data_IF_141572630971
#
_entry.id   IF_141572630971
#
_cell.length_a   1.000
_cell.length_b   1.000
_cell.length_c   1.000
_cell.angle_alpha   90.00
_cell.angle_beta   90.00
_cell.angle_gamma   90.00
#
_symmetry.space_group_name_H-M   'P 1'
#
loop_
_entity.id
_entity.type
_entity.pdbx_description
1 polymer ?
#
# COMPACT_ATOMS: atom_id res chain seq x y z
N UNK A 1 4.41 23.89 0.64
CA UNK A 1 3.70 23.13 -0.17
C UNK A 1 3.16 22.00 1.39
N UNK A 2 1.89 21.84 1.34
CA UNK A 2 1.80 21.30 2.92
C UNK A 2 1.29 19.61 2.43
N UNK A 3 0.78 19.36 0.67
CA UNK A 3 0.47 18.00 0.49
C UNK A 3 0.89 17.33 -0.48
N UNK A 4 1.94 16.57 0.04
CA UNK A 4 2.35 15.55 -1.08
C UNK A 4 1.78 15.22 -2.45
N UNK A 5 2.90 15.00 -3.19
CA UNK A 5 2.45 14.69 -4.92
C UNK A 5 1.32 13.45 -5.12
N UNK A 6 1.77 12.28 -4.49
CA UNK A 6 1.08 10.79 -4.29
C UNK A 6 -0.18 11.11 -3.64
N UNK A 7 -1.01 12.34 -2.99
CA UNK A 7 -1.88 12.45 -2.18
C UNK A 7 -2.97 13.56 -3.62
N UNK A 8 -2.05 14.55 -3.90
CA UNK A 8 -2.52 15.20 -5.03
C UNK A 8 -2.93 14.93 -6.45
N UNK A 9 -2.33 13.96 -6.73
CA UNK A 9 -2.51 12.34 -7.92
C UNK A 9 -3.41 11.56 -7.77
N UNK A 10 -3.83 11.27 -6.96
CA UNK A 10 -4.76 10.38 -6.38
C UNK A 10 -5.97 10.22 -7.11
N UNK A 11 -5.85 8.90 -8.01
CA UNK A 11 -7.21 8.13 -8.58
C UNK A 11 -8.24 8.86 -8.36
N UNK A 12 -9.44 9.06 -8.77
CA UNK A 12 -10.68 9.49 -8.18
C UNK A 12 -11.79 8.34 -8.66
N UNK A 13 -11.24 7.67 -9.98
CA UNK A 13 -11.88 6.48 -10.73
C UNK A 13 -11.39 5.66 -11.04
N UNK A 14 -12.16 4.16 -11.54
CA UNK A 14 -11.35 2.75 -11.64
C UNK A 14 -10.75 3.21 -12.82
N UNK A 15 -11.54 3.98 -14.29
CA UNK A 15 -10.69 4.37 -15.28
C UNK A 15 -9.20 5.11 -14.94
N UNK A 16 -9.02 5.78 -13.94
CA UNK A 16 -7.62 6.44 -14.21
C UNK A 16 -6.92 5.90 -12.36
N UNK A 17 -7.02 4.39 -12.24
CA UNK A 17 -6.78 3.71 -11.48
C UNK A 17 -5.36 2.74 -12.61
N UNK A 18 -4.30 2.61 -12.48
CA UNK A 18 -3.28 2.25 -12.86
C UNK A 18 -3.11 0.82 -12.27
N UNK A 19 -2.61 -0.29 -13.07
CA UNK A 19 -2.49 -1.62 -12.12
C UNK A 19 -3.26 -2.12 -12.05
N UNK A 20 -3.67 -3.72 -11.79
CA UNK A 20 -4.85 -4.74 -10.94
C UNK A 20 -5.19 -4.71 -11.83
N UNK A 21 -5.11 -4.69 -13.07
CA UNK A 21 -6.48 -5.10 -14.26
C UNK A 21 -7.15 -6.65 -14.23
N UNK A 22 -6.19 -7.43 -12.97
CA UNK A 22 -6.91 -8.78 -13.00
C UNK A 22 -7.83 -8.42 -11.97
N UNK A 23 -8.23 -7.37 -10.88
CA UNK A 23 -9.23 -7.04 -10.27
C UNK A 23 -10.14 -5.88 -10.65
N UNK A 24 -9.65 -5.15 -11.36
CA UNK A 24 -10.50 -3.97 -11.88
C UNK A 24 -10.56 -3.72 -13.55
N UNK A 25 -9.91 -4.89 -14.36
CA UNK A 25 -10.48 -4.61 -15.29
C UNK A 25 -11.79 -5.26 -15.83
N UNK A 26 -11.92 -4.90 -17.02
CA UNK A 26 -13.53 -5.33 -17.74
C UNK A 26 -14.05 -6.82 -17.25
N UNK A 27 -13.45 -7.85 -17.12
CA UNK A 27 -13.82 -9.38 -16.70
C UNK A 27 -13.32 -9.15 -15.21
N UNK A 28 -12.50 -8.20 -14.17
CA UNK A 28 -12.04 -8.09 -13.02
C UNK A 28 -12.95 -8.17 -11.77
N UNK A 29 -12.87 -9.32 -11.26
CA UNK A 29 -13.58 -9.95 -9.87
C UNK A 29 -14.26 -8.59 -9.22
N UNK A 30 -13.34 -7.41 -8.77
CA UNK A 30 -14.04 -5.96 -8.28
C UNK A 30 -14.84 -5.25 -9.25
N UNK A 31 -14.36 -5.35 -10.07
CA UNK A 31 -15.37 -4.46 -11.29
C UNK A 31 -16.53 -5.12 -11.67
N UNK A 32 -16.88 -6.59 -11.62
CA UNK A 32 -17.85 -7.35 -11.44
C UNK A 32 -18.63 -6.97 -10.25
N UNK A 33 -18.08 -6.92 -8.89
CA UNK A 33 -19.39 -6.56 -8.28
C UNK A 33 -19.54 -5.05 -7.93
N UNK A 34 -18.54 -4.32 -8.58
CA UNK A 34 -19.13 -2.91 -8.20
C UNK A 34 -20.24 -2.50 -9.98
N UNK A 35 -20.10 -3.15 -10.76
CA UNK A 35 -20.68 -3.21 -11.68
C UNK A 35 -22.12 -3.72 -11.44
N UNK A 36 -22.44 -5.24 -10.33
CA UNK A 36 -23.68 -5.43 -9.99
C UNK A 36 -24.26 -4.85 -8.73
N UNK A 37 -23.83 -3.84 -8.30
CA UNK A 37 -23.99 -3.13 -6.83
C UNK A 37 -23.62 -3.80 -5.43
N UNK A 38 -23.07 -4.86 -5.59
CA UNK A 38 -23.03 -5.78 -5.11
C UNK A 38 -21.80 -6.21 -4.21
N UNK A 39 -21.17 -5.00 -3.87
CA UNK A 39 -20.18 -4.85 -3.09
C UNK A 39 -19.96 -6.20 -1.81
N UNK A 40 -18.85 -6.88 -1.94
CA UNK A 40 -18.81 -7.49 -0.27
C UNK A 40 -17.98 -7.11 0.42
N UNK A 41 -18.13 -7.85 1.45
CA UNK A 41 -16.57 -7.32 2.68
C UNK A 41 -14.87 -8.21 1.60
N UNK A 42 -14.43 -7.43 2.04
CA UNK A 42 -12.59 -8.30 1.43
C UNK A 42 -11.58 -7.23 2.28
N UNK A 43 -10.69 -8.39 1.79
CA UNK A 43 -9.33 -8.02 1.99
C UNK A 43 -8.13 -7.67 1.73
N UNK A 44 -7.99 -6.77 0.88
CA UNK A 44 -6.75 -6.07 0.19
C UNK A 44 -5.46 -6.58 0.76
N UNK A 45 -4.94 -7.54 -0.03
CA UNK A 45 -3.42 -7.94 0.59
C UNK A 45 -2.14 -7.74 -0.13
N UNK A 46 -1.39 -6.94 -0.01
CA UNK A 46 -0.52 -7.03 -1.07
C UNK A 46 0.72 -5.92 -0.03
N UNK A 47 1.91 -5.29 -1.00
CA UNK A 47 3.05 -5.33 -0.83
C UNK A 47 2.68 -2.96 -0.46
N UNK A 48 3.39 -2.46 0.32
CA UNK A 48 3.12 -1.11 0.62
C UNK A 48 3.13 -0.26 -1.09
N UNK A 49 2.54 1.12 -0.58
CA UNK A 49 2.44 1.90 -2.18
C UNK A 49 1.68 1.17 -3.33
N UNK A 50 1.16 -0.46 -3.41
CA UNK A 50 0.47 -0.44 -4.28
C UNK A 50 -0.80 -0.28 -4.83
N UNK A 51 -1.86 0.49 -3.79
CA UNK A 51 -2.90 1.14 -4.26
C UNK A 51 -4.06 0.80 -3.31
N UNK A 52 -3.76 0.06 -2.34
CA UNK A 52 -5.32 -0.72 -1.75
C UNK A 52 -6.40 0.26 -0.89
N UNK A 53 -5.31 1.33 -0.55
CA UNK A 53 -6.19 2.52 0.16
C UNK A 53 -6.60 3.38 -0.88
N UNK A 54 -6.54 3.94 -1.39
CA UNK A 54 -6.64 4.27 -2.62
C UNK A 54 -7.67 3.84 -3.88
N UNK A 55 -7.91 1.82 -3.90
CA UNK A 55 -9.12 1.22 -4.13
C UNK A 55 -10.26 1.06 -3.40
N UNK A 56 -9.76 1.61 -2.18
CA UNK A 56 -11.53 1.12 -1.20
C UNK A 56 -12.01 2.65 -1.49
N UNK A 57 -11.37 3.42 -1.32
CA UNK A 57 -12.09 4.96 -1.89
C UNK A 57 -12.40 4.91 -3.19
N UNK A 58 -11.75 4.39 -4.22
CA UNK A 58 -12.76 4.42 -5.48
C UNK A 58 -13.90 4.17 -5.12
N UNK A 59 -13.78 2.64 -4.73
CA UNK A 59 -15.01 1.36 -4.84
C UNK A 59 -15.77 2.06 -3.82
N UNK A 60 -15.59 3.12 -2.72
CA UNK A 60 -16.96 3.41 -2.06
C UNK A 60 -17.72 4.83 -2.63
N UNK A 61 -16.57 5.46 -3.10
CA UNK A 61 -17.21 6.48 -4.83
C UNK A 61 -18.56 6.19 -5.76
N UNK A 62 -17.46 5.09 -6.63
CA UNK A 62 -18.37 4.51 -7.26
C UNK A 62 -19.79 3.91 -7.10
N UNK A 63 -19.94 3.56 -5.78
CA UNK A 63 -20.42 2.68 -4.68
C UNK A 63 -21.92 3.49 -4.31
N UNK A 64 -21.51 5.27 -4.38
CA UNK A 64 -22.18 5.66 -3.89
C UNK A 64 -22.25 5.73 -1.50
N UNK A 65 -21.40 4.87 -1.54
CA UNK A 65 -21.56 4.54 0.35
C UNK A 65 -20.78 5.34 0.48
N UNK A 66 -21.66 5.35 2.07
CA UNK A 66 -20.59 6.33 2.79
C UNK A 66 -19.53 5.61 3.05
N UNK A 67 -18.46 5.84 3.71
CA UNK A 67 -16.92 5.86 3.96
C UNK A 67 -16.45 6.18 4.80
N UNK A 68 -16.15 4.90 6.17
CA UNK A 68 -15.71 5.35 7.20
C UNK A 68 -14.36 4.69 7.41
N UNK A 69 -12.66 5.59 7.45
CA UNK A 69 -11.65 5.08 7.68
C UNK A 69 -11.13 5.27 9.09
N UNK A 70 -10.38 3.99 9.58
CA UNK A 70 -10.01 3.77 10.61
C UNK A 70 -8.54 3.27 10.37
N UNK A 71 -7.39 3.88 11.14
CA UNK A 71 -6.05 3.46 11.12
C UNK A 71 -6.17 2.19 12.07
N UNK A 72 -5.83 0.92 12.18
CA UNK A 72 -5.29 0.06 13.10
C UNK A 72 -4.37 0.58 14.04
N UNK A 73 -3.44 1.47 13.97
CA UNK A 73 -2.21 2.23 14.78
C UNK A 73 -2.91 3.13 15.99
N UNK A 74 -3.86 3.98 15.37
CA UNK A 74 -4.66 4.57 15.94
C UNK A 74 -6.05 4.79 16.90
N UNK A 75 -6.60 3.85 16.31
CA UNK A 75 -8.00 2.94 16.44
C UNK A 75 -8.48 2.33 17.70
N UNK A 76 -8.65 2.60 18.28
CA UNK A 76 -9.31 1.25 19.30
C UNK A 76 -10.51 1.05 19.68
N UNK A 77 -10.86 -0.25 20.36
CA UNK A 77 -12.18 -0.71 19.75
C UNK A 77 -13.19 0.43 19.97
N UNK A 78 -13.55 1.90 20.91
CA UNK A 78 -14.40 2.44 21.26
C UNK A 78 -14.79 3.16 19.96
N UNK A 79 -13.58 3.76 19.18
CA UNK A 79 -13.82 3.67 17.45
C UNK A 79 -14.55 3.27 16.37
N UNK A 80 -14.29 2.15 16.62
CA UNK A 80 -14.86 1.08 15.92
C UNK A 80 -16.05 1.00 15.94
N UNK A 81 -16.53 0.59 17.87
CA UNK A 81 -18.18 0.91 18.39
C UNK A 81 -18.48 2.27 17.98
N UNK A 82 -17.70 2.87 17.44
CA UNK A 82 -18.29 4.30 17.83
C UNK A 82 -19.35 4.38 15.99
N UNK A 83 -18.17 3.90 15.12
CA UNK A 83 -18.58 3.26 13.40
C UNK A 83 -20.19 2.56 13.16
N UNK A 84 -19.85 1.66 14.10
CA UNK A 84 -21.50 0.74 13.81
C UNK A 84 -22.14 1.06 14.26
N UNK A 85 -21.80 2.22 15.65
CA UNK A 85 -23.56 2.72 16.02
C UNK A 85 -23.69 3.70 14.92
N UNK A 86 -22.87 4.61 14.11
CA UNK A 86 -23.51 5.32 13.57
C UNK A 86 -24.56 4.15 12.12
N UNK A 87 -23.20 3.61 11.76
CA UNK A 87 -23.63 2.35 10.46
C UNK A 87 -25.20 1.83 11.13
N UNK A 88 -25.82 1.45 11.71
CA UNK A 88 -27.30 1.29 12.52
C UNK A 88 -28.00 2.43 12.52
N UNK A 89 -28.12 3.33 13.04
CA UNK A 89 -28.71 4.75 12.84
C UNK A 89 -28.87 5.59 11.56
N UNK A 90 -27.79 4.93 10.55
CA UNK A 90 -28.13 5.40 9.06
C UNK A 90 -28.87 4.24 8.03
N UNK A 91 -29.45 3.20 8.87
CA UNK A 91 -30.29 2.25 8.59
C UNK A 91 -31.78 2.48 9.22
N UNK A 92 -31.65 3.95 8.37
CA UNK A 92 -33.66 4.19 8.50
C UNK A 92 -33.83 4.23 6.79
N UNK A 93 -35.41 4.18 7.15
CA UNK A 93 -36.01 4.02 6.07
C UNK A 93 -35.78 4.94 4.41
N UNK A 94 -34.65 5.34 4.72
CA UNK A 94 -34.18 6.09 3.41
C UNK A 94 -33.18 6.03 2.74
N UNK A 95 -31.98 5.07 3.56
CA UNK A 95 -30.95 4.79 3.27
C UNK A 95 -30.75 2.98 2.53
N UNK A 96 -30.48 2.91 1.77
CA UNK A 96 -30.47 1.58 0.56
C UNK A 96 -28.85 0.89 0.83
N UNK A 97 -27.90 1.74 0.94
CA UNK A 97 -26.78 1.21 0.65
C UNK A 97 -26.51 0.99 1.96
N UNK A 98 -25.66 -0.06 2.93
CA UNK A 98 -24.99 -0.03 3.88
C UNK A 98 -23.50 0.69 3.58
N UNK A 99 -22.65 1.69 4.40
CA UNK A 99 -21.53 2.37 4.63
C UNK A 99 -20.29 0.74 4.56
N UNK A 100 -19.60 1.30 4.23
CA UNK A 100 -18.32 0.90 4.25
C UNK A 100 -16.89 1.44 5.31
N UNK A 101 -16.90 0.08 5.98
CA UNK A 101 -15.77 0.13 6.59
C UNK A 101 -14.72 0.03 6.43
N UNK A 102 -13.44 1.06 6.40
CA UNK A 102 -11.83 0.61 5.77
C UNK A 102 -10.85 0.95 6.91
N UNK A 103 -10.39 -0.28 6.92
CA UNK A 103 -9.84 -0.23 7.88
C UNK A 103 -8.08 -0.65 7.16
N UNK A 104 -6.94 0.33 7.52
CA UNK A 104 -6.09 0.13 7.18
C UNK A 104 -4.62 -0.78 8.31
N UNK A 105 -3.90 -1.64 8.06
CA UNK A 105 -3.34 -2.28 8.84
C UNK A 105 -4.34 -3.07 9.33
N UNK A 106 -4.85 -3.76 8.99
CA UNK A 106 -6.10 -4.93 9.92
C UNK A 106 -5.56 -5.65 11.08
N UNK A 107 -4.04 -6.01 10.36
CA UNK A 107 -3.37 -7.00 10.73
C UNK A 107 -2.73 -6.86 11.95
N UNK A 108 -2.29 -5.39 12.78
CA UNK A 108 -2.07 -4.47 13.83
C UNK A 108 -4.02 -4.68 15.10
N UNK A 109 -4.87 -4.62 14.64
CA UNK A 109 -5.83 -5.36 15.37
C UNK A 109 -5.54 -6.33 15.90
N UNK A 110 -5.93 -6.02 17.29
CA UNK A 110 -6.49 -7.41 18.29
C UNK A 110 -6.95 -8.54 17.42
N UNK A 111 -6.90 -9.61 18.42
CA UNK A 111 -8.31 -10.82 17.87
C UNK A 111 -9.43 -10.10 18.69
N UNK A 112 -9.57 -9.28 20.11
CA UNK A 112 -10.63 -8.92 20.34
C UNK A 112 -11.39 -7.51 19.57
N UNK A 113 -10.30 -6.94 19.00
CA UNK A 113 -10.56 -5.63 17.91
C UNK A 113 -11.65 -6.08 16.37
N UNK A 114 -10.94 -7.37 16.45
CA UNK A 114 -11.50 -8.25 14.93
C UNK A 114 -12.50 -8.90 15.14
N UNK A 115 -12.65 -9.49 16.25
CA UNK A 115 -14.07 -10.09 16.48
C UNK A 115 -15.08 -9.24 16.91
N UNK A 116 -14.76 -7.77 17.55
CA UNK A 116 -15.97 -6.82 17.10
C UNK A 116 -16.25 -6.03 16.24
N UNK A 117 -15.64 -6.56 15.00
CA UNK A 117 -16.09 -6.66 13.50
C UNK A 117 -17.24 -7.67 13.74
N UNK A 118 -17.04 -8.81 13.85
CA UNK A 118 -17.66 -9.96 13.16
C UNK A 118 -19.00 -9.40 13.62
N UNK A 119 -20.15 -9.41 13.94
CA UNK A 119 -21.33 -9.02 14.46
C UNK A 119 -21.86 -8.29 13.26
N UNK A 120 -21.09 -6.72 13.48
CA UNK A 120 -21.31 -5.95 12.45
C UNK A 120 -21.25 -6.61 11.13
N UNK A 121 -20.56 -7.07 10.42
CA UNK A 121 -20.56 -7.58 9.24
C UNK A 121 -21.53 -8.30 8.73
N UNK A 122 -21.61 -9.85 9.67
CA UNK A 122 -22.97 -10.92 9.77
C UNK A 122 -24.10 -9.99 9.55
N UNK A 123 -24.37 -8.81 10.30
CA UNK A 123 -25.53 -8.65 10.23
C UNK A 123 -25.87 -7.34 9.03
N UNK A 124 -24.88 -7.36 8.20
CA UNK A 124 -24.60 -6.46 6.95
C UNK A 124 -25.16 -4.63 7.88
N UNK A 125 -24.53 -4.36 8.68
CA UNK A 125 -24.67 -3.37 9.19
C UNK A 125 -23.53 -2.39 8.52
N UNK A 126 -22.45 -2.84 8.05
CA UNK A 126 -21.03 -2.34 7.32
C UNK A 126 -20.74 -3.48 6.67
N UNK A 127 -20.27 -3.25 5.48
CA UNK A 127 -19.33 -3.77 4.27
C UNK A 127 -18.01 -3.34 4.96
N UNK A 128 -16.81 -4.37 5.31
CA UNK A 128 -15.53 -4.60 5.78
C UNK A 128 -14.74 -4.23 4.36
N UNK A 129 -13.75 -3.24 4.37
CA UNK A 129 -12.72 -3.25 3.90
C UNK A 129 -11.44 -3.55 4.54
N UNK A 130 -10.69 -4.18 4.43
CA UNK A 130 -9.46 -4.29 5.65
C UNK A 130 -7.94 -4.02 4.14
N UNK A 131 -7.32 -3.71 4.72
CA UNK A 131 -6.17 -3.74 4.65
C UNK A 131 -4.69 -4.04 4.86
N UNK A 132 -4.00 -4.96 4.27
CA UNK A 132 -2.59 -5.42 4.96
C UNK A 132 -1.74 -5.52 4.12
N UNK A 133 -0.61 -5.45 4.47
CA UNK A 133 0.96 -5.70 4.38
C UNK A 133 1.18 -7.26 4.10
N UNK A 134 0.79 -8.33 5.24
CA UNK A 134 1.19 -9.11 6.05
C UNK A 134 0.65 -10.21 5.54
N UNK A 135 0.60 -11.16 5.51
CA UNK A 135 -0.23 -12.81 5.35
C UNK A 135 -1.48 -12.74 5.82
N UNK A 136 -2.71 -12.54 5.45
CA UNK A 136 -4.00 -12.49 5.83
C UNK A 136 -4.50 -13.64 6.57
N UNK A 137 -3.96 -15.08 6.39
CA UNK A 137 -4.03 -16.11 6.50
C UNK A 137 -3.54 -16.37 8.21
N UNK A 138 -2.67 -15.65 8.45
CA UNK A 138 -1.95 -15.76 9.76
C UNK A 138 -2.56 -14.72 10.69
N UNK A 139 -2.86 -13.62 10.15
CA UNK A 139 -3.14 -12.43 10.96
C UNK A 139 -4.41 -11.75 10.94
N UNK A 140 -5.66 -12.72 10.20
CA UNK A 140 -6.75 -11.67 10.20
C UNK A 140 -7.60 -13.48 10.72
N UNK A 141 -8.15 -12.94 11.99
CA UNK A 141 -9.05 -14.32 12.69
C UNK A 141 -10.15 -15.31 11.69
N UNK A 142 -9.93 -16.37 11.80
CA UNK A 142 -10.24 -17.43 10.57
C UNK A 142 -12.35 -17.08 10.24
N UNK A 143 -12.45 -16.45 11.56
CA UNK A 143 -14.06 -15.65 11.28
C UNK A 143 -14.43 -14.53 10.44
N UNK A 144 -13.35 -13.67 10.54
CA UNK A 144 -13.51 -13.04 9.35
C UNK A 144 -13.41 -13.16 8.43
N UNK A 145 -12.39 -13.91 7.60
CA UNK A 145 -11.81 -14.14 6.85
C UNK A 145 -12.43 -14.80 6.22
N UNK A 146 -13.41 -15.85 6.61
CA UNK A 146 -14.65 -16.61 6.31
C UNK A 146 -15.90 -15.95 5.90
N UNK A 147 -15.77 -14.41 6.11
CA UNK A 147 -16.69 -13.71 5.56
C UNK A 147 -16.26 -12.64 4.80
N UNK A 148 -15.07 -12.51 4.28
CA UNK A 148 -14.64 -11.57 3.70
C UNK A 148 -13.73 -12.50 2.30
N UNK A 149 -13.88 -11.78 0.91
CA UNK A 149 -13.31 -12.35 -0.13
C UNK A 149 -11.94 -11.70 0.15
N UNK A 150 -10.03 -11.94 -0.42
CA UNK A 150 -9.59 -11.82 -0.31
C UNK A 150 -8.66 -11.76 -1.71
N UNK A 151 -8.37 -10.36 -1.64
CA UNK A 151 -7.70 -10.10 -3.33
C UNK A 151 -6.31 -9.48 -2.93
N UNK A 152 -5.54 -10.32 -3.73
CA UNK A 152 -4.01 -10.05 -3.90
C UNK A 152 -3.44 -8.87 -4.27
N UNK A 153 -3.17 -7.41 -4.21
CA UNK A 153 -2.70 -6.22 -5.25
C UNK A 153 -1.19 -6.65 -5.46
N UNK A 154 -0.52 -6.81 -6.55
CA UNK A 154 0.75 -7.10 -6.70
C UNK A 154 1.47 -5.82 -7.09
N UNK A 155 2.60 -5.42 -6.98
CA UNK A 155 3.27 -4.37 -6.79
C UNK A 155 3.12 -3.91 -8.53
N UNK A 156 3.65 -2.89 -9.20
CA UNK A 156 3.10 -1.97 -9.82
C UNK A 156 4.37 -2.47 -11.02
N UNK A 157 4.00 -2.79 -12.37
CA UNK A 157 5.09 -3.33 -13.38
C UNK A 157 5.67 -2.04 -13.95
N UNK A 158 7.08 -2.42 -14.30
CA UNK A 158 7.92 -1.13 -15.02
C UNK A 158 6.72 -0.20 -15.76
N UNK A 159 5.95 -0.68 -16.46
CA UNK A 159 5.44 -0.33 -17.97
C UNK A 159 4.21 1.05 -16.64
N UNK A 160 3.39 0.64 -15.80
CA UNK A 160 2.62 1.40 -15.07
C UNK A 160 3.34 2.51 -14.08
N UNK A 161 4.65 2.29 -13.55
CA UNK A 161 5.31 3.19 -13.04
C UNK A 161 5.78 4.08 -13.71
N UNK A 162 6.35 3.57 -15.46
CA UNK A 162 6.62 4.77 -16.14
C UNK A 162 4.81 5.75 -16.69
N UNK A 163 4.33 5.11 -16.62
CA UNK A 163 3.19 5.46 -16.76
C UNK A 163 2.37 6.72 -15.97
N UNK A 164 2.79 5.97 -14.92
CA UNK A 164 2.37 6.71 -13.47
C UNK A 164 3.67 8.07 -13.13
N UNK A 165 4.50 7.67 -13.26
CA UNK A 165 5.73 9.07 -14.15
C UNK A 165 5.12 10.35 -14.73
N UNK A 166 4.49 9.36 -16.18
CA UNK A 166 4.30 10.44 -16.84
C UNK A 166 2.82 11.31 -16.34
N UNK A 167 1.94 11.04 -16.09
CA UNK A 167 0.68 11.33 -15.32
C UNK A 167 1.01 11.85 -14.31
N UNK A 168 1.99 12.08 -13.61
CA UNK A 168 2.50 13.18 -12.89
C UNK A 168 2.77 13.97 -13.10
N UNK A 169 3.99 14.10 -13.71
CA UNK A 169 3.93 15.16 -14.48
C UNK A 169 2.99 16.28 -15.53
N UNK A 170 2.58 15.59 -16.04
CA UNK A 170 1.07 16.20 -16.75
C UNK A 170 0.05 16.63 -16.01
N UNK A 171 -1.08 16.04 -14.86
CA UNK A 171 -1.58 16.41 -14.32
C UNK A 171 -1.73 17.28 -12.95
N UNK A 172 -0.04 17.07 -12.35
CA UNK A 172 0.01 17.66 -10.58
C UNK A 172 0.25 19.42 -11.42
N UNK A 173 -1.02 20.17 -10.85
CA UNK A 173 -0.60 21.71 -10.82
C UNK A 173 0.77 22.66 -10.62
N UNK A 174 1.64 21.74 -9.88
CA UNK A 174 2.92 22.10 -9.76
C UNK A 174 3.60 22.18 -10.85
N UNK A 175 3.96 20.43 -10.75
CA UNK A 175 4.37 19.65 -11.73
C UNK A 175 4.51 19.84 -13.34
N UNK A 176 2.92 20.28 -13.58
CA UNK A 176 2.79 20.92 -15.20
C UNK A 176 3.63 21.93 -15.59
N UNK A 177 3.76 23.32 -14.44
CA UNK A 177 4.60 24.69 -14.56
C UNK A 177 5.76 24.63 -15.07
N UNK A 178 6.49 23.48 -14.83
CA UNK A 178 7.73 23.42 -14.79
C UNK A 178 7.85 22.32 -16.07
N UNK A 179 9.00 22.67 -16.91
CA UNK A 179 9.25 21.97 -17.71
C UNK A 179 10.17 20.47 -17.67
N UNK A 180 9.41 19.51 -17.02
CA UNK A 180 9.90 18.15 -16.64
C UNK A 180 10.17 17.11 -17.82
N UNK A 181 11.34 17.09 -18.16
CA UNK A 181 11.94 15.76 -19.53
C UNK A 181 12.27 14.69 -18.50
N UNK A 182 11.23 13.39 -18.73
CA UNK A 182 11.97 11.79 -18.17
C UNK A 182 13.09 11.61 -19.24
N UNK A 183 14.42 12.06 -19.37
CA UNK A 183 15.43 11.43 -19.90
C UNK A 183 15.60 9.96 -19.56
N UNK A 184 16.09 9.35 -18.65
CA UNK A 184 16.20 8.43 -17.45
C UNK A 184 15.33 7.88 -16.32
N UNK A 185 15.05 6.66 -16.61
CA UNK A 185 14.05 6.35 -15.18
C UNK A 185 14.35 4.89 -14.46
N UNK A 186 15.51 4.93 -15.10
CA UNK A 186 16.40 3.55 -14.25
C UNK A 186 16.27 3.79 -12.95
N UNK A 187 16.90 4.51 -12.64
CA UNK A 187 17.30 4.79 -10.94
C UNK A 187 16.12 5.32 -10.28
N UNK A 188 15.32 6.11 -10.85
CA UNK A 188 14.07 6.04 -10.13
C UNK A 188 13.00 4.88 -9.95
N UNK A 189 12.75 4.10 -11.18
CA UNK A 189 11.62 3.04 -10.98
C UNK A 189 12.97 1.91 -10.14
N UNK A 190 13.83 1.50 -9.99
CA UNK A 190 15.41 0.85 -9.39
C UNK A 190 14.91 0.86 -7.25
N UNK A 191 14.77 2.46 -6.94
CA UNK A 191 14.38 2.96 -5.91
C UNK A 191 13.42 3.13 -5.09
N UNK A 192 12.37 3.49 -6.29
CA UNK A 192 10.67 2.98 -5.45
C UNK A 192 10.54 1.79 -5.18
N UNK A 193 11.48 0.37 -5.59
CA UNK A 193 11.09 -0.94 -5.76
C UNK A 193 9.62 -1.48 -5.71
N UNK A 194 8.60 -0.80 -6.89
CA UNK A 194 7.83 -1.38 -7.14
C UNK A 194 6.23 -0.20 -6.37
N UNK A 195 7.11 0.25 -5.35
CA UNK A 195 5.96 1.27 -4.62
C UNK A 195 5.98 2.71 -5.46
N UNK A 196 4.43 3.23 -5.66
CA UNK A 196 4.22 3.97 -6.42
C UNK A 196 4.17 5.19 -5.22
N UNK A 197 3.91 5.28 -4.22
CA UNK A 197 3.89 6.77 -3.29
C UNK A 197 5.50 6.87 -3.11
N UNK A 198 6.08 5.82 -2.93
CA UNK A 198 7.74 6.19 -2.94
C UNK A 198 8.63 6.98 -4.51
N UNK A 199 7.99 5.69 -5.55
CA UNK A 199 8.33 6.61 -6.82
C UNK A 199 7.78 8.29 -6.64
N UNK A 200 6.80 8.69 -6.27
CA UNK A 200 6.09 9.99 -6.32
C UNK A 200 6.74 11.17 -5.38
N UNK A 201 7.21 10.32 -4.40
CA UNK A 201 7.93 10.98 -3.58
C UNK A 201 9.36 11.32 -3.79
N UNK A 202 10.08 10.42 -4.94
CA UNK A 202 11.53 10.34 -5.27
C UNK A 202 10.98 11.84 -6.32
N UNK A 203 10.32 11.35 -7.41
CA UNK A 203 10.00 12.14 -8.35
C UNK A 203 9.61 13.84 -7.76
N UNK A 204 8.88 13.52 -6.56
CA UNK A 204 8.47 15.20 -6.37
C UNK A 204 10.06 15.60 -5.82
N UNK A 205 10.83 14.95 -4.81
CA UNK A 205 11.98 15.72 -3.96
C UNK A 205 12.90 16.55 -5.30
N UNK A 206 13.16 15.31 -6.64
CA UNK A 206 13.86 15.47 -7.17
C UNK A 206 13.55 17.14 -8.26
N UNK A 207 12.49 16.92 -8.54
CA UNK A 207 12.13 18.36 -9.23
C UNK A 207 11.81 19.59 -8.13
N UNK A 208 11.75 19.36 -7.12
CA UNK A 208 11.63 20.44 -6.33
C UNK A 208 12.82 20.99 -5.61
N UNK A 209 14.06 19.92 -5.81
CA UNK A 209 15.54 20.44 -5.29
C UNK A 209 15.84 20.84 -6.48
N UNK A 210 15.39 21.51 -7.65
CA UNK A 210 16.12 22.05 -9.03
C UNK A 210 15.21 23.59 -9.10
N UNK A 211 15.83 24.76 -8.59
CA UNK A 211 15.21 25.94 -9.12
C UNK A 211 15.23 26.42 -10.73
N UNK A 212 15.70 25.70 -11.18
CA UNK A 212 15.07 25.65 -12.60
C UNK A 212 13.83 25.44 -12.74
N UNK A 213 13.36 26.08 -13.95
CA UNK A 213 11.86 26.10 -14.77
C UNK A 213 11.95 25.19 -15.49
N UNK A 214 13.19 24.78 -16.15
CA UNK A 214 13.42 23.32 -17.48
C UNK A 214 13.83 22.38 -15.89
N UNK A 215 13.27 21.11 -15.73
CA UNK A 215 13.89 19.95 -15.17
C UNK A 215 14.39 19.07 -15.96
N UNK A 216 15.58 17.97 -16.30
CA UNK A 216 15.91 17.05 -16.82
C UNK A 216 16.38 15.89 -15.80
N UNK A 217 15.45 14.82 -16.11
CA UNK A 217 15.25 13.81 -14.97
C UNK A 217 16.49 12.76 -15.50
N UNK A 218 17.77 12.91 -14.86
CA UNK A 218 18.81 11.97 -14.93
C UNK A 218 18.76 10.47 -14.13
N UNK A 219 19.75 9.47 -14.08
CA UNK A 219 20.26 8.69 -13.42
C UNK A 219 20.38 9.34 -12.46
N UNK A 220 21.80 9.89 -12.52
CA UNK A 220 22.69 10.64 -12.07
C UNK A 220 22.20 11.94 -11.03
N UNK A 221 21.00 12.48 -11.46
CA UNK A 221 20.91 13.15 -10.95
C UNK A 221 19.87 13.22 -9.74
N UNK A 222 18.91 11.57 -10.13
CA UNK A 222 18.10 10.81 -8.95
C UNK A 222 18.90 10.75 -7.71
N UNK A 223 20.27 9.55 -8.25
CA UNK A 223 20.82 9.42 -7.06
C UNK A 223 21.63 9.90 -6.37
N UNK A 224 22.37 11.08 -6.88
CA UNK A 224 22.79 12.54 -6.05
C UNK A 224 21.83 12.79 -5.29
N UNK A 225 20.37 13.39 -5.57
CA UNK A 225 19.28 13.89 -4.36
C UNK A 225 19.12 12.59 -3.48
N UNK A 226 19.05 11.72 -3.64
CA UNK A 226 18.64 10.62 -3.07
C UNK A 226 18.86 10.21 -2.06
N UNK A 227 20.49 9.86 -2.97
CA UNK A 227 21.40 9.44 -2.00
C UNK A 227 21.75 10.33 -0.65
N UNK A 228 21.68 11.51 -0.24
CA UNK A 228 21.72 12.40 0.82
C UNK A 228 20.75 11.93 1.66
N UNK A 229 19.47 10.39 1.37
CA UNK A 229 18.43 10.29 2.06
C UNK A 229 18.42 9.29 2.52
N UNK A 230 19.52 8.59 1.41
CA UNK A 230 18.98 6.56 1.42
C UNK A 230 20.06 6.00 2.58
N UNK A 231 20.82 6.82 3.45
CA UNK A 231 21.06 6.27 4.41
C UNK A 231 20.11 5.68 5.80
N UNK A 232 19.26 6.41 4.98
CA UNK A 232 17.65 5.12 5.81
C UNK A 232 17.71 3.75 5.34
N UNK A 233 18.48 3.13 5.38
CA UNK A 233 18.23 1.63 5.15
C UNK A 233 17.19 1.35 6.68
N UNK A 234 15.76 0.67 5.93
CA UNK A 234 14.68 0.83 6.42
C UNK A 234 15.14 -0.79 7.19
N UNK A 235 15.64 -0.01 8.50
CA UNK A 235 15.97 -0.69 9.64
C UNK A 235 15.11 -1.51 10.57
N UNK A 236 13.54 -1.45 10.14
CA UNK A 236 12.09 -1.39 10.21
C UNK A 236 11.24 -2.08 9.06
N UNK A 237 11.44 -1.76 8.77
CA UNK A 237 10.79 -2.57 6.73
C UNK A 237 11.05 -4.15 6.67
N UNK A 238 9.75 -4.29 5.99
CA UNK A 238 9.69 -5.81 5.00
C UNK A 238 10.63 -6.65 5.02
N UNK A 239 11.20 -5.83 4.01
CA UNK A 239 12.70 -6.56 3.53
C UNK A 239 13.66 -7.12 4.42
N UNK A 240 13.55 -6.53 5.47
CA UNK A 240 14.91 -6.81 6.63
C UNK A 240 14.56 -7.95 6.99
N UNK A 241 13.26 -8.37 7.49
CA UNK A 241 13.05 -9.78 8.12
C UNK A 241 12.92 -10.63 7.23
N UNK A 242 12.47 -10.21 5.68
CA UNK A 242 12.69 -11.22 5.04
C UNK A 242 14.22 -11.31 4.48
N UNK A 243 15.01 -10.67 4.47
CA UNK A 243 16.47 -11.11 4.63
C UNK A 243 16.99 -11.82 5.60
N UNK A 244 16.76 -11.59 7.02
CA UNK A 244 16.95 -12.04 8.02
C UNK A 244 16.25 -13.51 8.11
N UNK A 245 15.23 -13.68 7.96
CA UNK A 245 14.59 -14.92 7.47
C UNK A 245 15.56 -15.95 6.83
N UNK A 246 15.24 -14.69 5.48
CA UNK A 246 16.28 -16.00 4.40
C UNK A 246 17.96 -16.48 4.98
N UNK A 247 18.13 -15.30 5.73
CA UNK A 247 19.82 -15.83 5.60
C UNK A 247 19.69 -17.03 7.25
N UNK A 248 18.58 -16.80 8.17
CA UNK A 248 18.79 -18.05 9.22
C UNK A 248 18.12 -18.74 8.91
N UNK A 249 17.29 -19.38 7.71
CA UNK A 249 16.96 -20.42 6.72
C UNK A 249 17.82 -21.04 6.08
N UNK A 250 19.15 -19.96 5.36
CA UNK A 250 20.01 -20.71 4.92
C UNK A 250 20.97 -21.69 6.02
N UNK A 251 21.44 -20.87 6.46
CA UNK A 251 22.01 -21.74 7.77
C UNK A 251 21.52 -23.03 8.35
N UNK A 252 20.30 -22.89 8.99
CA UNK A 252 19.31 -24.53 9.27
C UNK A 252 19.47 -25.17 8.19
N UNK A 253 19.11 -24.95 6.90
CA UNK A 253 19.07 -25.65 5.54
C UNK A 253 20.54 -26.16 5.00
N UNK A 254 21.41 -25.85 5.72
CA UNK A 254 23.09 -26.19 5.82
C UNK A 254 23.78 -25.51 4.09
N UNK A 255 22.98 -24.37 3.61
CA UNK A 255 22.90 -23.86 2.47
C UNK A 255 24.38 -22.93 2.74
N UNK A 256 25.86 -23.25 2.58
CA UNK A 256 26.53 -22.10 2.98
C UNK A 256 26.45 -20.99 1.88
N UNK A 257 26.36 -21.47 0.47
CA UNK A 257 25.98 -20.55 -0.64
C UNK A 257 25.16 -18.93 -0.76
N UNK A 258 23.76 -19.12 0.09
CA UNK A 258 22.60 -18.39 0.09
C UNK A 258 23.14 -17.73 1.53
N UNK A 259 23.53 -18.73 2.31
CA UNK A 259 23.98 -17.64 3.90
C UNK A 259 25.25 -16.75 3.80
N UNK A 260 26.03 -17.13 3.04
CA UNK A 260 27.26 -15.87 2.51
C UNK A 260 26.86 -14.88 1.56
N UNK A 261 25.66 -15.29 0.77
CA UNK A 261 25.11 -14.04 -0.18
C UNK A 261 24.20 -13.23 1.11
N UNK A 262 23.02 -14.19 2.05
CA UNK A 262 22.17 -13.16 2.57
C UNK A 262 23.26 -12.28 3.60
N UNK A 263 24.18 -13.02 4.39
CA UNK A 263 25.65 -11.96 4.67
C UNK A 263 25.82 -11.06 4.33
N UNK A 264 26.28 -11.04 3.30
CA UNK A 264 26.85 -9.52 2.34
C UNK A 264 25.78 -8.57 2.05
N UNK A 265 24.43 -8.85 1.88
CA UNK A 265 23.50 -8.23 1.91
C UNK A 265 23.09 -7.22 3.49
N UNK A 266 23.57 -7.92 4.05
CA UNK A 266 22.99 -7.41 5.12
C UNK A 266 23.68 -6.51 5.91
N UNK A 267 25.21 -6.81 5.46
CA UNK A 267 26.37 -6.10 5.65
C UNK A 267 26.27 -5.03 4.75
N UNK A 268 25.92 -5.44 3.39
CA UNK A 268 26.39 -4.13 2.24
C UNK A 268 24.58 -3.13 2.70
N UNK A 269 23.89 -3.59 3.21
CA UNK A 269 22.74 -2.99 4.19
C UNK A 269 22.97 -2.06 5.22
N UNK A 270 24.15 -2.38 5.93
CA UNK A 270 24.68 -1.67 7.19
C UNK A 270 23.55 -1.52 8.23
N UNK A 271 23.60 -3.48 8.19
CA UNK A 271 22.94 -3.59 9.66
C UNK A 271 23.95 -3.74 10.59
N UNK A 272 23.65 -4.37 11.97
CA UNK A 272 24.51 -3.69 13.18
C UNK A 272 24.91 -5.51 13.24
N UNK A 273 26.23 -5.08 13.14
CA UNK A 273 27.26 -6.40 13.10
C UNK A 273 26.84 -7.31 14.41
N UNK A 274 26.30 -6.66 15.72
CA UNK A 274 26.33 -7.72 16.74
C UNK A 274 25.09 -7.72 16.71
N UNK A 275 23.44 -7.83 15.81
CA UNK A 275 22.70 -8.21 15.47
C UNK A 275 22.78 -9.40 14.69
N UNK A 276 23.92 -9.27 13.06
CA UNK A 276 24.08 -10.63 12.78
C UNK A 276 24.55 -11.54 13.40
N UNK A 277 25.46 -11.32 14.27
CA UNK A 277 26.65 -12.17 15.16
C UNK A 277 25.36 -13.19 16.36
N UNK A 278 24.63 -12.20 17.05
CA UNK A 278 23.41 -13.13 17.82
C UNK A 278 21.96 -13.80 16.44
N UNK A 279 22.44 -13.37 15.25
CA UNK A 279 21.25 -14.47 13.99
C UNK A 279 22.65 -16.10 13.93
N UNK A 280 23.78 -15.86 14.12
CA UNK A 280 24.81 -16.97 13.78
C UNK A 280 24.77 -17.93 15.19
N UNK A 281 24.52 -17.87 16.34
CA UNK A 281 24.06 -18.42 17.16
C UNK A 281 22.69 -19.15 17.82
N UNK A 282 22.28 -18.80 16.65
CA UNK A 282 20.45 -19.26 16.52
C UNK A 282 20.81 -20.80 16.14
#
# INVERSE_FOLDING_TARGET
>A
MSIPLAERIRPKSLNDYLSQKHLVGENGAIKSQLDSQMLSSMIFWGPPGTGKTTLAMILAEESERPFYMLSAIDSGVAAIREVIEKAKKSDTLFSTKNPILFIDEIHRFSKSQQDSLLKAVEKGWITLFGATTENPSFEVIPALLSRCQVYVLESFSRTDLEALLKRAIDKDEYLSKKKVILKETEAILRLSGGDARKLLNILELVVLSENSDAVTITNKMVLQKVQKNTVLYDKTGEQHYDIISAFIKSIRGSDPNAAVYWLARMIEGGEDLKFIARRLVI
#
